data_IF_078586563189
#
_entry.id   IF_078586563189
#
_cell.length_a   1.000
_cell.length_b   1.000
_cell.length_c   1.000
_cell.angle_alpha   90.00
_cell.angle_beta   90.00
_cell.angle_gamma   90.00
#
_symmetry.space_group_name_H-M   'P 1'
#
loop_
_entity.id
_entity.type
_entity.pdbx_description
1 polymer ?
#
# COMPACT_ATOMS: atom_id res chain seq x y z
N UNK A 1 -14.77 15.10 -5.36
CA UNK A 1 -14.21 14.61 -5.24
C UNK A 1 -13.89 13.63 -4.90
N UNK A 2 -14.09 13.19 -4.90
CA UNK A 2 -13.45 12.39 -4.04
C UNK A 2 -12.76 11.71 -3.75
N UNK A 3 -11.99 11.49 -3.31
CA UNK A 3 -10.80 11.65 -3.09
C UNK A 3 -10.92 9.66 -2.59
N UNK A 4 -10.24 9.23 -2.74
CA UNK A 4 -9.94 7.86 -2.54
C UNK A 4 -9.26 8.10 -1.02
N UNK A 5 -9.65 7.22 -0.58
CA UNK A 5 -9.11 7.02 0.77
C UNK A 5 -8.04 6.76 0.62
N UNK A 6 -6.87 7.64 1.20
CA UNK A 6 -5.76 7.87 1.16
C UNK A 6 -4.83 6.91 2.55
N UNK A 7 -5.25 5.68 2.95
CA UNK A 7 -4.21 5.88 4.05
C UNK A 7 -2.97 6.30 4.27
N UNK A 8 -2.45 6.75 5.31
CA UNK A 8 -0.99 7.38 5.86
C UNK A 8 -0.11 6.33 5.17
N UNK A 9 0.59 6.92 4.48
CA UNK A 9 1.86 5.98 4.32
C UNK A 9 3.39 6.81 4.51
N UNK A 10 4.17 6.22 4.69
CA UNK A 10 5.66 6.65 4.61
C UNK A 10 6.24 5.87 3.64
N UNK A 11 7.31 7.01 3.01
CA UNK A 11 8.32 6.26 1.95
C UNK A 11 9.22 6.47 2.27
N UNK A 12 10.48 5.60 2.76
CA UNK A 12 11.74 5.65 3.30
C UNK A 12 12.41 5.01 1.97
N UNK A 13 13.88 5.30 1.64
CA UNK A 13 14.93 4.91 0.46
C UNK A 13 16.03 4.39 1.52
N UNK A 14 15.76 2.46 1.16
CA UNK A 14 17.10 2.09 1.46
C UNK A 14 18.08 1.33 1.28
N UNK A 15 19.25 1.69 0.96
CA UNK A 15 20.45 0.67 0.27
C UNK A 15 19.67 0.62 -1.66
N UNK A 16 19.04 1.62 -1.81
CA UNK A 16 18.84 2.33 -3.16
C UNK A 16 17.25 1.60 -3.45
N UNK A 17 16.71 1.29 -2.46
CA UNK A 17 15.67 0.73 -2.79
C UNK A 17 14.04 1.54 -2.23
N UNK A 18 13.24 1.90 -2.43
CA UNK A 18 11.99 3.03 -1.95
C UNK A 18 11.29 1.72 -1.11
N UNK A 19 10.73 2.05 -0.05
CA UNK A 19 9.89 1.23 0.61
C UNK A 19 8.69 2.16 1.03
N UNK A 20 7.29 1.84 0.77
CA UNK A 20 6.38 2.44 1.01
C UNK A 20 5.58 1.68 2.42
N UNK A 21 5.37 2.20 3.25
CA UNK A 21 4.75 1.64 4.28
C UNK A 21 3.49 2.14 4.98
N UNK A 22 2.83 1.53 5.18
CA UNK A 22 1.35 2.08 5.51
C UNK A 22 1.01 1.78 7.33
N UNK A 23 1.82 2.21 8.63
CA UNK A 23 1.36 1.96 9.61
C UNK A 23 0.16 1.05 10.23
N UNK A 24 -0.64 2.24 9.76
CA UNK A 24 -2.47 1.69 9.83
C UNK A 24 -2.44 0.22 10.00
N UNK A 25 -2.02 -0.22 8.80
CA UNK A 25 -2.42 -1.05 8.75
C UNK A 25 -0.92 -2.24 8.68
N UNK A 26 0.09 -2.02 8.56
CA UNK A 26 0.67 -2.92 8.58
C UNK A 26 1.35 -3.63 7.19
N UNK A 27 1.33 -2.74 6.07
CA UNK A 27 2.03 -3.11 4.93
C UNK A 27 2.66 -2.38 4.52
N UNK A 28 3.64 -3.05 3.82
CA UNK A 28 4.60 -2.18 3.46
C UNK A 28 5.12 -3.21 1.84
N UNK A 29 5.56 -2.16 1.12
CA UNK A 29 5.86 -2.34 0.17
C UNK A 29 7.18 -2.17 -0.47
N UNK A 30 7.46 -2.08 -1.37
CA UNK A 30 8.75 -1.45 -1.95
C UNK A 30 9.06 -1.35 -3.90
N UNK A 31 10.13 -1.32 -3.68
CA UNK A 31 10.24 -0.83 -5.16
C UNK A 31 11.51 0.23 -6.02
N UNK A 32 11.80 0.29 -7.13
CA UNK A 32 12.94 0.91 -7.31
C UNK A 32 12.77 2.22 -7.12
N UNK A 33 12.16 2.85 -7.69
CA UNK A 33 11.77 4.21 -7.38
C UNK A 33 10.12 4.67 -6.51
N UNK A 34 10.24 5.93 -5.79
CA UNK A 34 9.54 6.25 -5.09
C UNK A 34 7.77 5.85 -5.90
N UNK A 35 7.82 6.20 -6.58
CA UNK A 35 6.29 5.99 -7.10
C UNK A 35 6.02 4.39 -7.60
N UNK A 36 6.98 3.38 -7.92
CA UNK A 36 6.62 2.34 -8.18
C UNK A 36 6.63 1.48 -6.93
N UNK A 37 7.08 2.28 -5.52
CA UNK A 37 7.22 1.84 -4.37
C UNK A 37 5.61 1.86 -3.79
N UNK A 38 5.19 3.47 -4.40
CA UNK A 38 3.53 3.65 -3.97
C UNK A 38 2.62 3.03 -4.12
N UNK A 39 3.10 2.76 -5.94
CA UNK A 39 2.21 1.84 -6.58
C UNK A 39 1.98 0.78 -6.33
N UNK A 40 3.26 -0.08 -5.60
CA UNK A 40 3.23 -1.72 -5.29
C UNK A 40 2.39 -2.03 -4.10
N UNK A 41 2.27 -0.58 -3.16
CA UNK A 41 1.56 -0.45 -1.71
C UNK A 41 0.30 -0.36 -2.32
N UNK A 42 0.16 0.37 -3.09
CA UNK A 42 -1.45 0.48 -3.28
C UNK A 42 -2.03 -0.73 -4.07
N UNK A 43 -1.03 -1.67 -4.90
CA UNK A 43 -1.74 -2.63 -4.83
C UNK A 43 -1.70 -3.92 -3.74
N UNK A 44 -0.84 -4.29 -3.05
CA UNK A 44 -0.77 -4.73 -1.66
C UNK A 44 -2.59 -4.30 -1.07
N UNK A 45 -2.23 -2.81 -0.90
CA UNK A 45 -3.50 -2.54 0.08
C UNK A 45 -4.91 -3.07 -0.68
N UNK A 46 -5.35 -3.31 -2.17
CA UNK A 46 -5.73 -3.62 -2.89
C UNK A 46 -6.18 -5.49 -2.17
N UNK A 47 -5.29 -5.81 -2.57
CA UNK A 47 -4.85 -7.78 -2.21
C UNK A 47 -5.70 -7.51 -0.60
N UNK A 48 -5.03 -6.47 0.61
CA UNK A 48 -5.22 -6.84 1.71
C UNK A 48 -7.30 -6.57 1.80
N UNK A 49 -7.59 -5.99 1.17
CA UNK A 49 -8.90 -5.19 1.51
C UNK A 49 -9.79 -6.54 0.30
N UNK A 50 -9.03 -6.75 -0.32
CA UNK A 50 -10.14 -8.30 -0.80
C UNK A 50 -10.29 -9.39 -0.34
N UNK A 51 -8.85 -9.32 0.56
CA UNK A 51 -8.77 -10.82 1.15
C UNK A 51 -9.68 -10.88 2.24
N UNK A 52 -10.44 -9.98 2.90
CA UNK A 52 -11.31 -9.92 3.64
C UNK A 52 -11.83 -10.63 4.01
N UNK A 53 -12.62 -11.32 4.76
CA UNK A 53 -13.74 -11.57 4.43
C UNK A 53 -15.07 -11.75 4.58
N UNK A 54 -14.95 -11.41 4.23
CA UNK A 54 -16.11 -10.47 3.98
C UNK A 54 -17.06 -11.47 3.99
N UNK A 55 -18.33 -10.76 3.75
CA UNK A 55 -19.45 -10.95 3.74
C UNK A 55 -19.70 -11.86 2.25
N UNK A 56 -18.97 -11.78 2.13
CA UNK A 56 -19.39 -12.48 1.05
C UNK A 56 -20.21 -12.34 0.41
N UNK A 57 -20.63 -11.92 0.18
CA UNK A 57 -21.23 -11.61 -0.37
C UNK A 57 -21.55 -11.81 -0.55
N UNK A 58 -21.21 -12.31 -0.61
CA UNK A 58 -21.38 -12.54 -1.46
C UNK A 58 -21.54 -12.34 -1.64
#
# INVERSE_FOLDING_TARGET
>A
MKRKPNPNYVVVQENGVFVARCPDLDVASHGATEKEAIENLEEALALFFEDLPGPADG
#
